data_IF_200198425454
#
_entry.id   IF_200198425454
#
_cell.length_a   1.000
_cell.length_b   1.000
_cell.length_c   1.000
_cell.angle_alpha   90.00
_cell.angle_beta   90.00
_cell.angle_gamma   90.00
#
_symmetry.space_group_name_H-M   'P 1'
#
loop_
_entity.id
_entity.type
_entity.pdbx_description
1 polymer ?
#
# COMPACT_ATOMS: atom_id res chain seq x y z
N UNK A 1 7.01 -9.99 3.56
CA UNK A 1 6.65 -9.96 4.40
C UNK A 1 6.03 -10.63 5.79
N UNK A 2 5.78 -11.37 5.76
CA UNK A 2 5.26 -12.51 7.08
C UNK A 2 6.11 -12.81 7.98
N UNK A 3 7.16 -13.00 7.75
CA UNK A 3 8.22 -13.08 8.64
C UNK A 3 9.19 -12.30 9.31
N UNK A 4 8.46 -10.78 8.99
CA UNK A 4 8.83 -9.27 9.21
C UNK A 4 8.56 -9.32 10.91
N UNK A 5 8.91 -8.59 12.06
CA UNK A 5 8.00 -8.21 12.81
C UNK A 5 7.36 -6.57 12.69
N UNK A 6 6.41 -6.58 13.75
CA UNK A 6 5.37 -5.46 13.63
C UNK A 6 6.33 -4.31 12.76
N UNK A 7 7.65 -3.81 14.10
CA UNK A 7 8.16 -2.50 13.66
C UNK A 7 8.89 -2.75 12.74
N UNK A 8 9.35 -3.51 12.23
CA UNK A 8 10.20 -4.03 10.69
C UNK A 8 9.15 -4.16 9.53
N UNK A 9 7.86 -3.87 10.06
CA UNK A 9 6.97 -3.44 8.68
C UNK A 9 6.16 -2.16 8.30
N UNK A 10 6.52 -1.73 10.20
CA UNK A 10 6.16 -0.31 10.04
C UNK A 10 7.00 0.91 9.25
N UNK A 11 8.46 0.60 10.23
CA UNK A 11 9.42 0.73 9.64
C UNK A 11 9.88 0.82 7.88
N UNK A 12 9.64 -0.29 7.60
CA UNK A 12 9.53 -0.36 6.04
C UNK A 12 8.54 0.64 5.24
N UNK A 13 7.29 1.15 5.94
CA UNK A 13 6.22 1.42 5.20
C UNK A 13 6.60 3.20 5.76
N UNK A 14 6.96 3.20 6.72
CA UNK A 14 7.29 4.78 6.92
C UNK A 14 8.59 4.86 6.06
N UNK A 15 9.33 4.43 5.54
CA UNK A 15 10.39 4.29 5.02
C UNK A 15 10.60 4.57 3.38
N UNK A 16 9.05 4.22 3.26
CA UNK A 16 8.59 4.09 1.80
C UNK A 16 7.94 5.44 1.53
N UNK A 17 6.91 5.95 2.79
CA UNK A 17 6.63 7.73 2.89
C UNK A 17 7.34 8.55 2.58
N UNK A 18 8.79 8.15 2.99
CA UNK A 18 9.44 9.16 3.31
C UNK A 18 10.54 9.59 1.80
N UNK A 19 10.47 8.07 1.21
CA UNK A 19 11.04 8.05 -0.35
C UNK A 19 10.04 8.58 -1.85
N UNK A 20 8.53 8.36 -1.38
CA UNK A 20 7.95 9.09 -2.03
C UNK A 20 7.71 10.36 -2.21
N UNK A 21 7.67 10.97 -0.88
CA UNK A 21 7.51 12.20 -1.04
C UNK A 21 9.28 13.29 -1.07
N UNK A 22 10.07 12.65 -1.16
CA UNK A 22 11.49 12.73 -1.60
C UNK A 22 11.72 12.84 -3.48
N UNK A 23 11.80 11.80 -3.71
CA UNK A 23 11.10 11.44 -5.13
C UNK A 23 10.03 12.26 -5.60
N UNK A 24 9.11 12.66 -5.35
CA UNK A 24 7.99 13.63 -6.21
C UNK A 24 8.27 14.27 -7.01
N UNK A 25 9.31 15.46 -7.08
CA UNK A 25 10.03 15.97 -8.55
C UNK A 25 9.92 15.06 -9.52
N UNK A 26 10.67 13.91 -9.19
CA UNK A 26 10.94 12.99 -10.45
C UNK A 26 9.45 12.20 -10.99
N UNK A 27 9.19 11.49 -9.85
CA UNK A 27 7.90 10.93 -10.40
C UNK A 27 6.79 11.68 -11.00
N UNK A 28 6.90 13.42 -10.74
CA UNK A 28 6.00 13.94 -11.41
C UNK A 28 6.54 14.31 -12.58
N UNK A 29 7.30 14.57 -13.03
CA UNK A 29 8.42 15.19 -14.23
C UNK A 29 7.93 13.60 -15.42
N UNK A 30 7.93 12.46 -14.74
CA UNK A 30 7.34 10.89 -15.42
C UNK A 30 6.19 11.16 -15.65
N UNK A 31 5.32 11.30 -14.69
CA UNK A 31 4.07 10.89 -14.92
C UNK A 31 3.22 12.51 -16.16
N UNK A 32 3.88 13.35 -16.07
CA UNK A 32 4.07 14.32 -17.00
C UNK A 32 3.72 14.33 -18.24
N UNK A 33 5.33 13.12 -18.64
CA UNK A 33 4.99 12.76 -19.78
C UNK A 33 4.46 11.76 -20.57
N UNK A 34 3.88 10.86 -19.47
CA UNK A 34 3.02 10.08 -19.52
C UNK A 34 1.70 10.37 -19.91
N UNK A 35 0.96 11.57 -19.69
CA UNK A 35 -0.12 12.30 -19.59
C UNK A 35 0.03 12.84 -21.05
N UNK A 36 1.18 13.18 -21.64
CA UNK A 36 1.57 14.02 -22.56
C UNK A 36 1.41 13.05 -23.99
N UNK A 37 2.24 11.87 -23.74
CA UNK A 37 1.69 10.57 -24.56
C UNK A 37 0.29 9.91 -24.93
N UNK A 38 0.18 10.28 -23.60
CA UNK A 38 -1.69 9.17 -23.86
C UNK A 38 -2.59 10.64 -24.27
N UNK A 39 -2.56 11.81 -24.13
CA UNK A 39 -3.26 12.89 -24.84
C UNK A 39 -3.33 12.87 -26.05
N UNK A 40 -1.80 12.53 -26.51
CA UNK A 40 -1.20 12.76 -28.50
C UNK A 40 -2.44 11.12 -28.88
N UNK A 41 -2.48 10.46 -28.04
CA UNK A 41 -3.09 9.07 -28.03
C UNK A 41 -4.80 9.49 -28.58
N UNK A 42 -4.98 10.50 -28.00
CA UNK A 42 -6.51 10.55 -28.09
C UNK A 42 -7.09 9.91 -26.11
N UNK A 43 -6.79 10.06 -25.89
CA UNK A 43 -7.12 9.40 -24.15
C UNK A 43 -8.16 10.29 -23.85
N UNK A 44 -9.38 10.13 -23.53
CA UNK A 44 -10.54 10.93 -23.16
C UNK A 44 -9.78 11.85 -21.58
N UNK A 45 -10.02 12.77 -21.41
CA UNK A 45 -10.08 14.18 -20.38
C UNK A 45 -10.11 13.08 -18.88
N UNK A 46 -11.21 12.47 -19.03
CA UNK A 46 -11.84 11.65 -17.37
C UNK A 46 -10.24 10.80 -17.42
N UNK A 47 -9.89 9.83 -18.46
CA UNK A 47 -9.11 9.45 -17.74
C UNK A 47 -7.56 9.60 -17.32
N UNK A 48 -6.96 10.74 -18.18
CA UNK A 48 -5.62 11.87 -17.89
C UNK A 48 -6.36 11.79 -16.73
N UNK A 49 -7.42 12.83 -15.85
CA UNK A 49 -7.56 13.25 -14.53
C UNK A 49 -6.93 12.30 -13.26
N UNK A 50 -7.70 10.73 -13.94
CA UNK A 50 -7.14 9.60 -12.87
C UNK A 50 -5.35 9.37 -13.20
N UNK A 51 -5.27 9.38 -14.32
CA UNK A 51 -3.55 9.03 -14.51
C UNK A 51 -3.12 10.45 -13.85
N UNK A 52 -3.28 11.56 -13.66
CA UNK A 52 -2.52 12.62 -12.88
C UNK A 52 -2.38 12.96 -11.86
N UNK A 53 -0.81 12.52 -11.56
CA UNK A 53 -0.30 13.10 -10.51
C UNK A 53 0.09 14.42 -10.09
N UNK A 54 -0.18 14.74 -8.75
CA UNK A 54 0.02 16.54 -7.96
C UNK A 54 1.25 16.09 -6.57
N UNK A 55 1.97 16.94 -6.15
CA UNK A 55 2.33 17.17 -5.10
C UNK A 55 0.98 16.28 -3.96
N UNK A 56 0.04 17.13 -4.11
CA UNK A 56 -1.25 17.03 -2.86
C UNK A 56 -1.07 15.25 -3.19
N UNK A 57 -1.79 14.73 -3.97
CA UNK A 57 -1.98 13.34 -4.45
C UNK A 57 -0.26 12.71 -4.12
N UNK A 58 0.57 12.88 -4.17
CA UNK A 58 1.62 12.29 -3.89
C UNK A 58 1.72 11.86 -2.54
N UNK A 59 1.70 13.15 -1.53
CA UNK A 59 1.45 13.36 0.08
C UNK A 59 0.42 12.93 0.42
N UNK A 60 -0.89 12.64 -0.11
CA UNK A 60 -1.94 11.71 0.27
C UNK A 60 -1.34 9.95 0.21
N UNK A 61 -0.95 9.79 -0.45
CA UNK A 61 -0.71 7.96 -1.03
C UNK A 61 0.64 7.91 0.05
N UNK A 62 1.82 9.26 0.99
CA UNK A 62 2.66 8.69 1.78
C UNK A 62 1.81 9.13 2.88
N UNK A 63 1.05 9.56 3.59
CA UNK A 63 0.27 9.64 4.21
C UNK A 63 -1.05 8.39 4.83
N UNK A 64 -1.30 7.78 3.39
CA UNK A 64 -1.92 6.77 3.37
C UNK A 64 -0.72 5.07 4.06
N UNK A 65 0.00 5.61 3.64
CA UNK A 65 1.04 4.42 3.99
C UNK A 65 1.61 4.74 5.15
N UNK A 66 1.74 6.02 6.04
CA UNK A 66 1.57 6.53 7.56
C UNK A 66 0.90 6.11 8.26
N UNK A 67 -0.57 5.75 7.74
CA UNK A 67 -1.60 5.73 8.73
C UNK A 67 -1.59 3.99 8.83
N UNK A 68 -1.50 3.10 7.54
CA UNK A 68 -1.30 1.87 7.44
C UNK A 68 -0.05 1.60 8.60
N UNK A 69 0.83 2.05 8.49
CA UNK A 69 2.03 1.46 9.32
C UNK A 69 1.54 1.94 10.86
N UNK A 70 0.76 2.75 11.20
CA UNK A 70 -0.53 2.83 12.99
C UNK A 70 -1.35 2.05 12.93
N UNK A 71 -1.54 1.14 12.10
CA UNK A 71 -2.85 0.35 12.52
C UNK A 71 -2.00 -0.77 13.19
N UNK A 72 -3.03 -1.31 14.00
CA UNK A 72 -2.28 -2.89 14.53
C UNK A 72 -1.66 -3.66 13.67
N UNK A 73 -1.02 -4.47 13.78
CA UNK A 73 -0.73 -5.86 13.57
C UNK A 73 -1.76 -7.25 13.14
N UNK A 74 -2.35 -6.67 12.29
CA UNK A 74 -3.15 -8.20 12.95
C UNK A 74 -2.83 -9.84 12.47
N UNK A 75 -1.44 -9.65 11.80
CA UNK A 75 -0.92 -10.82 11.61
C UNK A 75 0.07 -11.80 13.29
N UNK A 76 -0.83 -13.03 13.89
CA UNK A 76 -0.05 -13.50 15.07
C UNK A 76 -1.29 -13.35 15.98
N UNK A 77 -2.18 -12.66 16.20
CA UNK A 77 -3.41 -12.31 16.71
C UNK A 77 -3.67 -13.89 17.04
N UNK A 78 -4.43 -13.99 18.35
CA UNK A 78 -4.94 -14.51 18.63
C UNK A 78 -6.59 -14.42 19.04
N UNK A 79 -7.66 -15.53 17.70
CA UNK A 79 -9.03 -14.95 17.73
C UNK A 79 -9.93 -15.84 18.39
N UNK A 80 -9.22 -17.15 19.16
CA UNK A 80 -10.18 -18.20 19.85
C UNK A 80 -9.35 -19.02 20.22
N UNK A 81 -9.46 -19.86 21.53
CA UNK A 81 -8.83 -20.84 21.72
C UNK A 81 -9.23 -21.09 23.40
N UNK A 82 -8.66 -22.41 23.89
CA UNK A 82 -8.88 -22.83 25.28
C UNK A 82 -8.11 -24.14 25.42
N UNK A 83 -8.39 -24.49 26.53
CA UNK A 83 -7.79 -25.67 27.15
C UNK A 83 -8.60 -26.98 26.97
N UNK A 84 -8.67 -27.50 26.48
CA UNK A 84 -9.32 -29.51 26.17
C UNK A 84 -9.39 -30.23 27.57
N UNK A 85 -10.56 -30.98 28.13
CA UNK A 85 -10.18 -31.88 29.15
C UNK A 85 -8.80 -32.67 29.42
N UNK A 86 -8.67 -32.64 27.77
CA UNK A 86 -7.33 -33.79 28.13
C UNK A 86 -5.80 -33.00 28.19
N UNK A 87 -6.00 -31.56 28.53
CA UNK A 87 -4.86 -30.92 28.50
C UNK A 87 -4.13 -30.23 26.90
N UNK A 88 -4.90 -30.31 25.92
CA UNK A 88 -4.58 -30.10 24.58
C UNK A 88 -4.92 -28.45 24.61
N UNK A 89 -3.85 -27.59 24.64
CA UNK A 89 -4.40 -26.16 23.88
C UNK A 89 -4.46 -26.40 22.22
N UNK A 90 -5.29 -25.25 22.80
CA UNK A 90 -5.88 -25.12 21.06
C UNK A 90 -5.79 -23.60 20.69
N UNK A 91 -5.68 -22.79 19.97
CA UNK A 91 -5.49 -21.29 19.59
C UNK A 91 -5.72 -21.41 17.87
N UNK A 92 -6.63 -20.53 17.67
CA UNK A 92 -7.11 -19.83 16.47
C UNK A 92 -6.13 -18.53 16.01
N UNK A 93 -5.01 -18.71 15.22
CA UNK A 93 -4.16 -17.43 15.26
C UNK A 93 -4.50 -17.37 13.66
N UNK A 94 -4.38 -15.65 13.50
CA UNK A 94 -4.55 -14.92 12.08
C UNK A 94 -2.90 -15.42 11.40
N UNK A 95 -3.18 -15.73 10.23
CA UNK A 95 -2.38 -15.64 9.12
C UNK A 95 -2.07 -14.86 7.60
N UNK A 96 -1.19 -14.37 7.30
CA UNK A 96 -1.10 -14.06 6.22
C UNK A 96 -1.75 -14.75 4.79
N UNK A 97 -2.72 -13.92 4.02
CA UNK A 97 -3.53 -14.99 3.31
C UNK A 97 -2.80 -15.95 2.09
N UNK A 98 -1.21 -14.65 1.81
CA UNK A 98 -0.45 -15.44 0.74
C UNK A 98 -0.28 -14.65 -0.05
N UNK A 99 -0.11 -14.59 -1.25
CA UNK A 99 -0.36 -13.86 -2.35
C UNK A 99 -1.30 -12.86 -2.55
N UNK A 100 -1.45 -11.61 -2.84
CA UNK A 100 -2.21 -11.04 -3.63
C UNK A 100 -1.79 -10.58 -4.51
N UNK A 101 -2.57 -10.46 -5.88
CA UNK A 101 -2.38 -9.98 -7.13
C UNK A 101 -3.70 -9.05 -7.64
N UNK A 102 -2.91 -7.90 -7.57
CA UNK A 102 -3.55 -6.67 -7.53
C UNK A 102 -3.19 -5.96 -9.62
N UNK A 103 -4.81 -5.73 -10.31
CA UNK A 103 -4.99 -5.61 -11.06
C UNK A 103 -5.73 -4.29 -11.28
N UNK A 104 -5.30 -2.78 -11.93
CA UNK A 104 -5.35 -2.02 -11.95
C UNK A 104 -5.45 -1.28 -12.99
N UNK A 105 -5.97 0.46 -13.73
CA UNK A 105 -5.97 1.09 -14.79
C UNK A 105 -6.16 2.42 -14.33
N UNK A 106 -5.53 3.27 -14.82
CA UNK A 106 -5.38 4.80 -15.25
C UNK A 106 -5.40 5.09 -13.48
N UNK A 107 -5.22 4.76 -12.65
CA UNK A 107 -4.43 4.91 -11.40
C UNK A 107 -3.49 4.87 -10.84
N UNK A 108 -2.42 5.56 -11.16
CA UNK A 108 -1.14 5.60 -10.55
C UNK A 108 -0.81 5.57 -9.13
N UNK A 109 -2.11 5.93 -8.45
CA UNK A 109 -1.84 5.85 -6.80
C UNK A 109 -1.82 4.16 -6.52
N UNK A 110 -2.46 3.69 -6.97
CA UNK A 110 -3.18 2.51 -6.65
C UNK A 110 -2.06 1.38 -6.47
N UNK A 111 -0.40 1.75 -6.97
CA UNK A 111 0.54 0.96 -7.08
C UNK A 111 1.34 1.03 -5.24
N UNK A 112 0.50 2.05 -4.51
CA UNK A 112 1.34 2.13 -3.59
C UNK A 112 -0.19 2.18 -2.42
N UNK A 113 -1.30 2.29 -2.81
CA UNK A 113 -2.74 2.26 -2.21
C UNK A 113 -2.90 0.39 -1.43
N UNK A 114 -2.40 -0.31 -2.36
CA UNK A 114 -2.51 -1.58 -3.16
C UNK A 114 -1.71 -2.49 -1.58
#
# INVERSE_FOLDING_TARGET
>A
MALLTTDAKDALLLAAADALVAAAPQILEANARDIAEQSAEGTGEAMLDRLRLTVERIDGIAGGLRQVAALPDPVGTVTRGGVRPNGLQLRQVRVPLGVVGMIYEGRPNVTVDA
#
